data_IF_975427197404
#
_entry.id   IF_975427197404
#
_cell.length_a   1.000
_cell.length_b   1.000
_cell.length_c   1.000
_cell.angle_alpha   90.00
_cell.angle_beta   90.00
_cell.angle_gamma   90.00
#
_symmetry.space_group_name_H-M   'P 1'
#
loop_
_entity.id
_entity.type
_entity.pdbx_description
1 polymer ?
#
# COMPACT_ATOMS: atom_id res chain seq x y z
N UNK A 1 -25.31 6.41 47.77
CA UNK A 1 -24.76 5.11 47.00
C UNK A 1 -24.35 5.25 45.31
N UNK A 2 -23.44 5.61 44.99
CA UNK A 2 -22.55 5.93 43.72
C UNK A 2 -23.46 4.53 42.80
N UNK A 3 -23.36 4.49 41.22
CA UNK A 3 -23.76 3.42 40.53
C UNK A 3 -22.31 3.25 39.82
N UNK A 4 -22.35 1.45 40.28
CA UNK A 4 -21.48 0.97 39.80
C UNK A 4 -20.66 0.89 38.06
N UNK A 5 -19.87 1.29 37.81
CA UNK A 5 -19.34 1.32 36.63
C UNK A 5 -19.59 0.18 35.58
N UNK A 6 -20.39 0.27 34.87
CA UNK A 6 -20.42 -0.52 33.44
C UNK A 6 -19.45 -1.37 33.40
N UNK A 7 -19.88 -2.55 33.01
CA UNK A 7 -18.55 -3.56 32.65
C UNK A 7 -18.43 -3.34 31.08
N UNK A 8 -16.89 -3.40 30.60
CA UNK A 8 -16.44 -3.24 29.44
C UNK A 8 -17.12 -3.80 28.51
N UNK A 9 -17.49 -3.37 27.26
CA UNK A 9 -17.96 -3.99 25.99
C UNK A 9 -16.86 -4.88 25.62
N UNK A 10 -17.46 -6.32 25.24
CA UNK A 10 -16.84 -6.94 25.09
C UNK A 10 -15.89 -6.07 23.47
N UNK A 11 -14.41 -6.59 23.62
CA UNK A 11 -13.94 -5.88 22.04
C UNK A 11 -14.54 -6.54 20.74
N UNK A 12 -14.77 -5.90 20.00
CA UNK A 12 -15.41 -5.87 18.81
C UNK A 12 -14.16 -6.72 18.10
N UNK A 13 -14.94 -7.47 16.99
CA UNK A 13 -13.73 -8.88 16.44
C UNK A 13 -12.59 -7.88 15.53
N UNK A 14 -11.63 -7.87 15.64
CA UNK A 14 -10.81 -7.13 15.05
C UNK A 14 -10.92 -7.20 13.09
N UNK A 15 -12.03 -6.88 12.26
CA UNK A 15 -11.72 -6.80 11.04
C UNK A 15 -10.72 -7.50 10.12
N UNK A 16 -10.85 -8.16 9.16
CA UNK A 16 -9.69 -9.32 8.77
C UNK A 16 -8.98 -8.00 7.95
N UNK A 17 -7.27 -8.01 8.31
CA UNK A 17 -6.87 -7.08 7.81
C UNK A 17 -6.21 -7.54 6.62
N UNK A 18 -5.85 -6.68 5.19
CA UNK A 18 -5.71 -7.14 4.19
C UNK A 18 -4.95 -5.63 3.95
N UNK A 19 -3.35 -5.76 3.42
CA UNK A 19 -2.79 -5.13 3.29
C UNK A 19 -2.42 -5.04 1.24
N UNK A 20 -3.00 -4.48 0.79
CA UNK A 20 -2.10 -4.00 -0.90
C UNK A 20 -0.94 -3.45 -1.08
N UNK A 21 0.48 -3.69 -1.41
CA UNK A 21 1.46 -3.25 -2.04
C UNK A 21 1.50 -2.85 -3.31
N UNK A 22 1.50 -1.53 -3.77
CA UNK A 22 1.79 -1.23 -5.34
C UNK A 22 3.09 -1.22 -5.36
N UNK A 23 3.93 -2.25 -6.12
CA UNK A 23 5.35 -1.99 -6.27
C UNK A 23 6.31 -3.23 -5.18
N UNK A 24 6.03 -4.37 -4.93
CA UNK A 24 6.60 -5.20 -4.39
C UNK A 24 8.41 -5.27 -4.62
N UNK A 25 8.92 -4.46 -4.61
CA UNK A 25 10.56 -4.64 -4.58
C UNK A 25 11.08 -4.43 -3.22
N UNK A 26 12.36 -3.93 -2.65
CA UNK A 26 13.23 -4.32 -1.67
C UNK A 26 11.98 -3.67 -0.16
N UNK A 27 11.64 -2.79 -0.26
CA UNK A 27 10.79 -2.38 0.86
C UNK A 27 9.54 -2.99 1.18
N UNK A 28 8.59 -3.46 0.22
CA UNK A 28 7.56 -3.46 -0.07
C UNK A 28 7.44 -5.19 0.06
N UNK A 29 8.82 -6.29 -0.24
CA UNK A 29 8.93 -7.28 0.12
C UNK A 29 8.96 -7.83 1.83
N UNK A 30 9.63 -6.75 2.40
CA UNK A 30 10.12 -6.85 3.73
C UNK A 30 8.82 -6.70 4.36
N UNK A 31 8.30 -5.40 4.49
CA UNK A 31 6.91 -5.10 4.85
C UNK A 31 5.80 -6.62 4.71
N UNK A 32 5.75 -6.78 3.68
CA UNK A 32 4.46 -8.17 2.83
C UNK A 32 5.02 -9.53 3.59
N UNK A 33 6.67 -9.73 4.16
CA UNK A 33 7.08 -11.01 4.90
C UNK A 33 6.69 -10.84 5.95
N UNK A 34 6.48 -9.36 6.87
CA UNK A 34 6.26 -9.21 8.02
C UNK A 34 4.82 -9.22 8.80
N UNK A 35 3.77 -8.81 7.39
CA UNK A 35 2.76 -8.89 8.17
C UNK A 35 1.76 -9.96 7.56
N UNK A 36 2.63 -10.79 6.43
CA UNK A 36 2.28 -12.35 6.06
C UNK A 36 2.65 -12.84 7.52
N UNK A 37 3.38 -13.01 8.48
CA UNK A 37 4.02 -13.59 9.62
C UNK A 37 2.92 -13.34 10.76
N UNK A 38 2.07 -12.07 10.80
CA UNK A 38 1.08 -11.48 11.48
C UNK A 38 -0.41 -12.21 11.45
N UNK A 39 0.03 -12.96 10.19
CA UNK A 39 -1.45 -13.34 9.69
C UNK A 39 -2.22 -12.25 9.34
N UNK A 40 -1.50 -11.81 8.42
CA UNK A 40 -2.55 -10.36 7.44
C UNK A 40 -2.66 -11.23 6.45
N UNK A 41 -3.36 -10.80 5.66
CA UNK A 41 -3.66 -11.25 3.94
C UNK A 41 -2.92 -10.34 3.71
N UNK A 42 -1.82 -10.35 2.51
CA UNK A 42 -1.04 -9.32 1.39
C UNK A 42 -1.20 -9.27 0.38
N UNK A 43 -1.41 -9.00 -0.04
CA UNK A 43 -1.52 -8.60 -2.12
C UNK A 43 -0.38 -7.85 -2.35
N UNK A 44 0.22 -8.11 -3.23
CA UNK A 44 1.75 -7.28 -3.96
C UNK A 44 0.93 -6.97 -5.61
N UNK A 45 1.61 -6.15 -6.33
CA UNK A 45 2.13 -5.81 -7.34
C UNK A 45 3.40 -6.31 -7.84
N UNK A 46 4.45 -6.70 -9.20
CA UNK A 46 5.15 -6.37 -9.91
C UNK A 46 5.53 -6.31 -11.44
N UNK A 47 6.54 -6.21 -11.78
CA UNK A 47 6.29 -5.56 -13.31
C UNK A 47 7.00 -6.90 -14.18
N UNK A 48 7.00 -8.46 -13.62
CA UNK A 48 7.39 -9.39 -14.09
C UNK A 48 6.93 -10.75 -13.66
N UNK A 49 6.62 -11.61 -14.84
CA UNK A 49 5.89 -13.22 -14.50
C UNK A 49 6.50 -13.69 -13.04
N UNK A 50 7.86 -13.48 -13.50
CA UNK A 50 9.17 -14.42 -13.07
C UNK A 50 8.63 -13.75 -11.72
N UNK A 51 8.60 -12.57 -11.16
CA UNK A 51 8.44 -12.08 -10.08
C UNK A 51 7.16 -12.08 -9.28
N UNK A 52 6.08 -12.40 -9.87
CA UNK A 52 4.82 -12.67 -9.82
C UNK A 52 5.08 -13.99 -8.70
N UNK A 53 5.47 -14.85 -9.52
CA UNK A 53 5.37 -16.39 -8.84
C UNK A 53 6.69 -16.59 -8.12
N UNK A 54 7.67 -15.47 -7.31
CA UNK A 54 8.50 -15.82 -6.34
C UNK A 54 7.96 -15.06 -5.11
N UNK A 55 6.67 -14.28 -5.24
CA UNK A 55 5.83 -13.37 -4.31
C UNK A 55 4.70 -14.66 -4.00
N UNK A 56 4.05 -15.11 -4.86
CA UNK A 56 3.09 -16.27 -4.34
C UNK A 56 3.11 -17.42 -3.52
N UNK A 57 4.76 -17.69 -4.48
CA UNK A 57 5.61 -18.76 -2.87
C UNK A 57 5.50 -18.37 -1.60
N UNK A 58 5.68 -17.04 -1.31
CA UNK A 58 5.62 -16.58 -0.53
C UNK A 58 4.03 -16.10 0.69
N UNK A 59 3.47 -16.69 -0.10
CA UNK A 59 1.77 -16.31 0.56
C UNK A 59 0.90 -14.76 -0.05
N UNK A 60 1.85 -14.38 -1.09
CA UNK A 60 1.06 -13.57 -1.24
C UNK A 60 0.11 -13.58 -2.69
N UNK A 61 -1.13 -12.70 -2.39
CA UNK A 61 -1.78 -12.61 -3.73
C UNK A 61 -0.73 -11.71 -4.79
N UNK A 62 -0.64 -12.32 -5.84
CA UNK A 62 0.38 -11.18 -6.56
C UNK A 62 -0.05 -10.85 -8.07
N UNK A 63 0.07 -9.99 -8.52
CA UNK A 63 -0.50 -9.44 -10.06
C UNK A 63 0.57 -9.08 -10.57
N UNK A 64 0.60 -9.16 -12.01
CA UNK A 64 1.85 -8.33 -12.74
C UNK A 64 1.11 -6.90 -12.66
N UNK A 65 1.48 -5.69 -12.96
CA UNK A 65 0.66 -4.51 -12.94
C UNK A 65 2.36 -3.49 -13.67
N UNK A 66 1.79 -2.77 -14.24
CA UNK A 66 2.68 -1.82 -15.01
C UNK A 66 1.97 -0.76 -15.00
N UNK A 67 2.09 0.64 -13.56
CA UNK A 67 1.92 1.83 -13.79
C UNK A 67 1.59 2.64 -14.88
N UNK A 68 1.86 2.23 -16.31
CA UNK A 68 2.19 3.10 -17.18
C UNK A 68 1.31 2.97 -17.77
N UNK A 69 1.14 1.71 -18.15
CA UNK A 69 0.26 0.66 -19.15
C UNK A 69 -0.75 -0.04 -18.53
N UNK A 70 -1.20 -0.20 -17.31
CA UNK A 70 -1.84 -0.93 -16.75
C UNK A 70 -2.78 0.17 -16.11
N UNK A 71 -4.67 -0.71 -15.95
CA UNK A 71 -5.30 -0.28 -15.25
C UNK A 71 -5.45 -0.47 -13.61
N UNK A 72 -5.36 0.57 -12.78
CA UNK A 72 -5.37 0.28 -11.17
C UNK A 72 -6.81 -0.29 -11.18
N UNK A 73 -7.68 -0.36 -11.78
CA UNK A 73 -9.20 -0.63 -11.72
C UNK A 73 -9.08 -2.72 -11.96
N UNK A 74 -7.92 -3.01 -12.62
CA UNK A 74 -7.71 -4.51 -13.01
C UNK A 74 -7.09 -5.14 -11.98
N UNK A 75 -6.86 -4.33 -10.70
CA UNK A 75 -6.10 -4.87 -9.32
C UNK A 75 -7.43 -5.01 -8.41
N UNK A 76 -8.26 -6.39 -8.96
CA UNK A 76 -9.51 -6.64 -8.09
C UNK A 76 -8.91 -6.67 -6.07
N UNK A 77 -7.80 -6.68 -5.88
CA UNK A 77 -7.33 -6.31 -4.41
C UNK A 77 -7.47 -4.85 -3.71
N UNK A 78 -7.79 -4.27 -4.70
CA UNK A 78 -7.73 -3.02 -4.36
C UNK A 78 -9.39 -1.98 -3.85
N UNK A 79 -10.13 -3.20 -4.34
CA UNK A 79 -11.70 -3.34 -3.56
C UNK A 79 -11.63 -3.70 -2.50
N UNK A 80 -10.85 -4.58 -1.98
CA UNK A 80 -11.28 -5.26 -0.30
C UNK A 80 -9.74 -4.66 0.54
N UNK A 81 -9.26 -4.29 -0.74
CA UNK A 81 -8.11 -3.75 0.22
C UNK A 81 -7.98 -2.77 1.91
N UNK A 82 -7.79 -2.31 3.22
CA UNK A 82 -7.96 -1.99 4.13
C UNK A 82 -6.87 -1.22 4.41
N UNK A 83 -5.50 -1.66 3.74
CA UNK A 83 -3.88 -0.78 3.81
C UNK A 83 -4.15 -0.79 2.61
N UNK A 84 -3.05 0.17 2.17
CA UNK A 84 -2.23 0.72 1.10
C UNK A 84 -1.36 0.98 1.49
N UNK A 85 -0.21 0.02 1.08
CA UNK A 85 1.10 0.74 0.50
C UNK A 85 1.81 1.14 -0.89
N UNK A 86 2.37 2.47 -1.39
CA UNK A 86 2.86 2.49 -2.58
C UNK A 86 4.33 2.69 -2.10
N UNK A 87 5.00 1.72 -2.74
CA UNK A 87 6.27 2.06 -3.29
C UNK A 87 7.15 1.75 -4.94
N UNK A 88 6.10 2.24 -5.52
CA UNK A 88 6.62 2.34 -7.02
C UNK A 88 7.20 2.84 -6.92
N UNK A 89 8.82 3.40 -7.46
CA UNK A 89 9.84 4.24 -7.51
C UNK A 89 9.11 5.12 -8.78
N UNK A 90 9.66 6.51 -9.06
CA UNK A 90 9.53 7.71 -9.88
C UNK A 90 9.99 7.05 -10.85
N UNK A 91 9.68 7.49 -12.14
CA UNK A 91 10.11 7.60 -13.68
C UNK A 91 10.69 8.43 -13.64
N UNK A 92 12.44 8.56 -14.07
CA UNK A 92 13.00 9.77 -14.69
C UNK A 92 11.94 10.23 -15.54
N UNK A 93 12.24 11.99 -15.71
CA UNK A 93 11.15 12.60 -17.20
C UNK A 93 9.89 12.85 -16.69
N UNK A 94 9.23 11.54 -15.98
CA UNK A 94 7.31 11.12 -15.71
C UNK A 94 7.25 11.88 -14.44
N UNK A 95 7.87 11.42 -13.27
CA UNK A 95 7.92 11.39 -12.13
C UNK A 95 6.72 10.21 -11.52
N UNK A 96 5.84 10.67 -10.42
CA UNK A 96 5.37 9.45 -10.23
C UNK A 96 4.09 8.90 -11.31
N UNK A 97 4.32 7.83 -11.31
CA UNK A 97 3.61 7.16 -12.93
C UNK A 97 1.85 6.92 -12.34
N UNK A 98 1.91 6.47 -10.96
CA UNK A 98 0.46 6.59 -10.53
C UNK A 98 -0.46 7.86 -10.41
N UNK A 99 0.30 9.25 -10.75
CA UNK A 99 -0.43 10.46 -11.07
C UNK A 99 -0.83 10.53 -12.47
N UNK A 100 -1.17 9.95 -13.62
CA UNK A 100 -1.65 9.52 -14.51
C UNK A 100 -3.19 8.91 -14.30
N UNK A 101 -2.81 8.11 -13.32
CA UNK A 101 -4.39 7.40 -12.71
C UNK A 101 -5.14 7.96 -11.79
N UNK A 102 -4.45 9.15 -11.12
CA UNK A 102 -5.13 9.46 -9.78
C UNK A 102 -6.43 9.54 -10.17
N UNK A 103 -7.76 9.74 -11.07
CA UNK A 103 -9.00 9.92 -11.09
C UNK A 103 -9.49 8.82 -10.37
N UNK A 104 -8.53 7.74 -11.53
CA UNK A 104 -9.06 6.35 -10.96
C UNK A 104 -8.90 5.57 -9.52
N UNK A 105 -7.49 5.95 -9.07
CA UNK A 105 -6.90 5.74 -7.74
C UNK A 105 -7.81 6.68 -6.50
N UNK A 106 -8.70 7.75 -6.55
CA UNK A 106 -9.58 8.65 -5.98
C UNK A 106 -11.08 8.02 -5.27
N UNK A 107 -11.33 7.60 -6.90
CA UNK A 107 -12.47 6.90 -7.17
C UNK A 107 -12.41 5.32 -6.25
N UNK A 108 -11.60 4.81 -6.78
CA UNK A 108 -11.32 3.41 -5.78
C UNK A 108 -11.19 3.58 -3.74
N UNK A 109 -10.09 4.35 -3.60
CA UNK A 109 -9.78 4.63 -2.41
C UNK A 109 -11.01 5.41 -1.63
N UNK A 110 -11.90 5.92 -2.18
CA UNK A 110 -13.16 6.67 -1.75
C UNK A 110 -14.50 5.61 -1.61
N UNK A 111 -14.63 4.53 -2.74
CA UNK A 111 -15.66 4.05 -2.20
C UNK A 111 -15.22 2.61 -1.49
N UNK A 112 -14.06 2.39 -1.39
CA UNK A 112 -13.65 0.65 -0.80
C UNK A 112 -13.16 0.60 0.70
N UNK A 113 -12.87 -0.60 1.35
CA UNK A 113 -12.55 -0.29 2.82
C UNK A 113 -11.44 0.25 3.12
N UNK A 114 -10.58 1.18 2.74
CA UNK A 114 -9.41 1.44 2.82
C UNK A 114 -9.63 2.52 4.31
N UNK A 115 -8.80 2.29 5.21
CA UNK A 115 -8.36 2.98 6.35
C UNK A 115 -7.15 3.17 6.81
N UNK A 116 -5.97 3.35 6.08
CA UNK A 116 -4.84 3.40 5.95
C UNK A 116 -4.13 3.34 4.70
N UNK A 117 -3.41 4.56 4.36
CA UNK A 117 -2.58 4.58 2.93
C UNK A 117 -1.23 4.92 3.33
N UNK A 118 -0.10 5.12 2.99
CA UNK A 118 0.98 4.86 3.04
C UNK A 118 2.25 5.06 1.64
N UNK A 119 2.90 6.33 0.70
CA UNK A 119 2.99 6.64 0.38
C UNK A 119 4.86 6.76 0.46
N UNK A 120 5.83 6.13 -0.15
CA UNK A 120 6.78 6.12 0.16
C UNK A 120 7.55 7.16 -1.12
N UNK A 121 7.73 8.20 -0.32
CA UNK A 121 8.54 9.41 -0.74
C UNK A 121 10.10 9.61 -1.00
N UNK A 122 11.03 10.51 -1.37
CA UNK A 122 12.04 10.36 -1.41
C UNK A 122 12.16 11.94 -0.82
N UNK A 123 13.56 11.58 -0.38
CA UNK A 123 13.79 13.69 0.34
C UNK A 123 14.22 13.92 -1.28
N UNK A 124 14.64 13.36 -2.36
CA UNK A 124 14.66 14.30 -2.96
C UNK A 124 13.96 15.05 -3.84
N UNK A 125 12.72 15.29 -3.62
CA UNK A 125 12.13 15.91 -3.78
C UNK A 125 11.74 17.16 -3.52
N UNK A 126 13.08 17.59 -2.26
CA UNK A 126 12.76 19.32 -1.56
C UNK A 126 14.37 20.04 -2.89
N UNK A 127 14.76 19.06 -3.80
CA UNK A 127 16.26 19.27 -4.99
C UNK A 127 17.53 19.53 -3.84
N UNK A 128 18.17 20.82 -4.57
CA UNK A 128 19.45 21.35 -4.02
C UNK A 128 18.84 22.46 -3.37
N UNK A 129 19.15 22.37 -1.98
CA UNK A 129 18.93 23.10 -1.19
C UNK A 129 20.03 23.70 -0.21
N UNK A 130 21.53 23.28 -1.40
CA UNK A 130 22.77 24.66 -0.95
C UNK A 130 22.84 24.15 0.33
N UNK A 131 23.54 22.58 1.37
CA UNK A 131 23.59 22.35 2.24
C UNK A 131 22.94 22.92 3.62
N UNK A 132 21.56 23.26 2.92
CA UNK A 132 20.13 23.88 4.20
C UNK A 132 20.06 22.50 4.73
N UNK A 133 19.83 23.15 6.11
CA UNK A 133 18.33 21.95 6.97
C UNK A 133 17.49 21.77 6.11
N UNK A 134 16.68 21.11 6.18
CA UNK A 134 15.46 20.50 5.33
C UNK A 134 14.77 19.84 6.33
N UNK A 135 13.59 20.09 6.25
CA UNK A 135 12.42 18.98 7.21
C UNK A 135 11.20 19.47 6.18
N UNK A 136 9.90 19.27 6.98
CA UNK A 136 8.44 18.97 6.58
C UNK A 136 7.96 20.35 6.86
N UNK A 137 8.49 20.99 7.95
CA UNK A 137 7.49 22.57 8.47
C UNK A 137 7.61 23.65 7.14
#
# INVERSE_FOLDING_TARGET
>A
MAPKPAAPMPAQPKKPQHMLVLGTGFVGRYVSERLLSQGWRVSGTCTSAAKKTELELLGMTASVFDATTSNLTDLHALQDATHLLISIPPIPGVGDPLLSSHADLQTTLTSGNLQWLCYLSSTSVYGDCGGAWVDEE
#
